data_IF_971989380472
#
_entry.id   IF_971989380472
#
_cell.length_a   1.000
_cell.length_b   1.000
_cell.length_c   1.000
_cell.angle_alpha   90.00
_cell.angle_beta   90.00
_cell.angle_gamma   90.00
#
_symmetry.space_group_name_H-M   'P 1'
#
loop_
_entity.id
_entity.type
_entity.pdbx_description
1 polymer ?
#
# COMPACT_ATOMS: atom_id res chain seq x y z
N UNK A 1 -6.51 16.83 20.19
CA UNK A 1 -7.05 15.31 20.15
C UNK A 1 -7.05 14.93 21.79
N UNK A 2 -8.28 14.73 22.51
CA UNK A 2 -8.40 14.09 23.55
C UNK A 2 -7.92 12.69 23.42
N UNK A 3 -6.72 11.98 23.89
CA UNK A 3 -6.24 10.60 23.66
C UNK A 3 -6.90 9.71 24.31
N UNK A 4 -8.12 9.65 25.36
CA UNK A 4 -8.44 8.89 26.46
C UNK A 4 -9.51 8.15 25.96
N UNK A 5 -10.67 8.63 24.65
CA UNK A 5 -11.93 7.99 24.05
C UNK A 5 -11.45 7.14 22.97
N UNK A 6 -12.08 6.12 23.33
CA UNK A 6 -11.76 5.43 21.82
C UNK A 6 -12.91 5.59 20.22
N UNK A 7 -12.27 5.71 19.11
CA UNK A 7 -13.40 6.16 18.38
C UNK A 7 -14.56 5.44 18.45
N UNK A 8 -15.82 5.92 17.83
CA UNK A 8 -16.64 4.87 17.90
C UNK A 8 -16.97 4.23 17.03
N UNK A 9 -17.00 3.05 17.10
CA UNK A 9 -17.39 2.21 15.75
C UNK A 9 -17.94 2.30 14.46
N UNK A 10 -17.01 2.52 13.30
CA UNK A 10 -17.88 2.80 12.14
C UNK A 10 -19.63 2.12 12.13
N UNK A 11 -20.38 2.61 11.58
CA UNK A 11 -22.01 2.81 11.58
C UNK A 11 -22.45 2.63 12.93
N UNK A 12 -21.50 2.55 14.16
CA UNK A 12 -23.02 3.28 15.09
C UNK A 12 -23.38 4.52 15.21
N UNK A 13 -24.18 4.98 16.59
CA UNK A 13 -24.48 6.26 16.19
C UNK A 13 -23.30 7.06 16.81
N UNK A 14 -23.15 8.26 15.94
CA UNK A 14 -22.26 8.96 16.40
C UNK A 14 -20.96 8.71 15.52
N UNK A 15 -20.37 7.80 14.91
CA UNK A 15 -19.42 7.51 14.14
C UNK A 15 -19.33 8.65 12.76
N UNK A 16 -18.34 8.96 12.49
CA UNK A 16 -17.99 9.78 11.22
C UNK A 16 -17.88 8.94 9.68
N UNK A 17 -17.91 7.46 10.14
CA UNK A 17 -18.30 6.92 9.09
C UNK A 17 -19.01 5.64 9.30
N UNK A 18 -19.79 5.85 8.06
CA UNK A 18 -21.30 4.67 7.78
C UNK A 18 -20.98 4.16 6.51
N UNK A 19 -20.57 2.73 6.95
CA UNK A 19 -20.40 1.82 5.36
C UNK A 19 -21.95 1.99 4.87
N UNK A 20 -22.15 1.65 3.41
CA UNK A 20 -23.25 1.61 2.75
C UNK A 20 -22.99 0.06 2.36
N UNK A 21 -24.27 -0.38 2.58
CA UNK A 21 -24.38 -2.32 2.47
C UNK A 21 -23.64 -2.49 0.97
N UNK A 22 -23.27 -1.80 0.09
CA UNK A 22 -22.48 -2.41 -1.51
C UNK A 22 -22.41 -1.29 -2.16
N UNK A 23 -21.00 -1.32 -2.28
CA UNK A 23 -20.28 0.08 -3.36
C UNK A 23 -20.44 -0.86 -4.91
N UNK A 24 -20.00 0.23 -5.63
CA UNK A 24 -19.91 0.00 -6.90
C UNK A 24 -18.21 0.60 -7.41
N UNK A 25 -18.20 0.36 -9.02
CA UNK A 25 -16.77 0.68 -9.31
C UNK A 25 -17.05 2.23 -9.95
N UNK A 26 -15.70 2.94 -9.68
CA UNK A 26 -15.65 4.28 -10.17
C UNK A 26 -14.98 4.34 -11.28
N UNK A 27 -16.28 4.43 -12.40
CA UNK A 27 -15.47 5.00 -13.69
C UNK A 27 -16.24 5.66 -14.17
N UNK A 28 -15.34 6.78 -15.33
CA UNK A 28 -15.95 7.91 -15.86
C UNK A 28 -16.17 9.24 -14.86
N UNK A 29 -16.20 8.78 -13.65
CA UNK A 29 -16.61 10.40 -13.14
C UNK A 29 -17.93 9.43 -12.29
N UNK A 30 -18.14 8.48 -12.17
CA UNK A 30 -19.29 7.64 -11.33
C UNK A 30 -19.49 6.54 -11.46
N UNK A 31 -20.05 6.05 -10.08
CA UNK A 31 -20.52 4.72 -9.78
C UNK A 31 -21.59 3.84 -10.87
N UNK A 32 -20.78 2.81 -11.33
CA UNK A 32 -20.83 1.92 -12.28
C UNK A 32 -20.98 0.57 -11.39
N UNK A 33 -22.35 -0.28 -11.71
CA UNK A 33 -22.16 -1.52 -11.70
C UNK A 33 -21.21 -2.38 -12.54
N UNK A 34 -21.07 -3.58 -11.84
CA UNK A 34 -20.13 -4.70 -12.44
C UNK A 34 -21.34 -4.82 -13.90
N UNK A 35 -20.40 -5.43 -15.25
CA UNK A 35 -21.18 -5.78 -15.57
C UNK A 35 -21.86 -7.46 -15.73
N UNK A 36 -21.31 -7.96 -14.92
CA UNK A 36 -21.41 -9.81 -15.00
C UNK A 36 -22.78 -9.41 -13.54
N UNK A 37 -23.21 -8.03 -12.94
CA UNK A 37 -23.83 -8.03 -11.74
C UNK A 37 -23.63 -8.69 -10.82
N UNK A 38 -22.30 -9.18 -10.68
CA UNK A 38 -21.56 -10.31 -9.48
C UNK A 38 -21.03 -9.40 -8.22
N UNK A 39 -21.25 -9.52 -7.12
CA UNK A 39 -20.29 -9.10 -6.12
C UNK A 39 -19.53 -10.04 -5.40
N UNK A 40 -19.13 -9.28 -4.35
CA UNK A 40 -18.35 -10.08 -3.20
C UNK A 40 -18.25 -9.19 -1.93
N UNK A 41 -18.49 -10.26 -1.25
CA UNK A 41 -17.97 -9.73 0.68
C UNK A 41 -16.72 -9.23 0.80
N UNK A 42 -16.92 -7.98 1.44
CA UNK A 42 -15.67 -7.41 2.03
C UNK A 42 -15.60 -7.91 3.72
N UNK A 43 -14.66 -8.31 4.48
CA UNK A 43 -14.89 -8.96 5.36
C UNK A 43 -13.83 -8.39 6.40
N UNK A 44 -14.73 -7.26 7.43
CA UNK A 44 -13.37 -6.57 8.63
C UNK A 44 -12.51 -7.63 8.94
N UNK A 45 -11.06 -7.56 8.89
CA UNK A 45 -10.80 -8.24 9.79
C UNK A 45 -10.26 -7.65 10.97
N UNK A 46 -10.79 -6.86 11.54
CA UNK A 46 -10.91 -6.51 13.05
C UNK A 46 -11.69 -7.46 13.74
N UNK A 47 -13.19 -7.90 13.28
CA UNK A 47 -14.67 -8.58 13.57
C UNK A 47 -14.70 -10.05 12.57
N UNK A 48 -14.19 -10.23 11.47
CA UNK A 48 -14.37 -11.16 11.09
C UNK A 48 -16.25 -10.86 10.36
N UNK A 49 -16.33 -10.06 10.56
CA UNK A 49 -17.63 -9.35 9.68
C UNK A 49 -18.03 -8.89 8.58
N UNK A 50 -18.74 -9.02 7.88
CA UNK A 50 -19.14 -8.58 6.53
C UNK A 50 -19.21 -6.81 6.68
N UNK A 51 -18.51 -5.96 6.04
CA UNK A 51 -18.83 -4.89 5.76
C UNK A 51 -19.47 -4.17 4.66
N UNK A 52 -18.90 -5.08 3.36
CA UNK A 52 -20.45 -4.57 2.41
C UNK A 52 -19.84 -5.48 1.39
N UNK A 53 -20.78 -5.15 0.26
CA UNK A 53 -20.60 -6.12 -1.34
C UNK A 53 -19.87 -5.26 -1.56
N UNK A 54 -19.04 -5.81 -2.76
CA UNK A 54 -18.14 -4.92 -3.75
C UNK A 54 -17.79 -5.90 -5.09
N UNK A 55 -17.75 -4.98 -6.17
CA UNK A 55 -17.99 -5.57 -7.95
C UNK A 55 -17.31 -6.80 -7.87
N UNK A 56 -17.66 -7.81 -8.48
CA UNK A 56 -16.58 -9.07 -8.78
C UNK A 56 -16.73 -8.86 -10.34
N UNK A 57 -15.79 -7.51 -10.96
CA UNK A 57 -15.54 -7.28 -12.39
C UNK A 57 -14.30 -8.70 -12.81
N UNK A 58 -14.71 -8.75 -14.02
CA UNK A 58 -14.08 -9.15 -14.85
C UNK A 58 -13.31 -8.66 -16.19
N UNK A 59 -12.73 -9.60 -17.58
CA UNK A 59 -12.56 -8.25 -18.28
C UNK A 59 -13.13 -7.35 -19.40
N UNK A 60 -14.59 -7.46 -19.05
CA UNK A 60 -15.07 -6.33 -19.57
C UNK A 60 -15.71 -5.15 -18.80
N UNK A 61 -15.59 -5.17 -17.65
CA UNK A 61 -15.39 -3.69 -16.63
C UNK A 61 -13.93 -3.11 -17.01
N UNK A 62 -12.88 -4.32 -17.35
CA UNK A 62 -11.66 -3.41 -17.17
C UNK A 62 -11.48 -2.95 -18.54
N UNK A 63 -12.29 -3.29 -19.57
CA UNK A 63 -12.38 -2.97 -21.16
C UNK A 63 -13.33 -1.40 -21.15
N UNK A 64 -14.36 -1.33 -20.24
CA UNK A 64 -15.13 -0.21 -20.10
C UNK A 64 -14.43 0.60 -19.16
N UNK A 65 -13.34 0.82 -18.75
CA UNK A 65 -12.77 1.37 -17.80
C UNK A 65 -11.59 1.88 -18.52
N UNK A 66 -11.08 0.75 -19.39
CA UNK A 66 -10.08 1.68 -20.35
C UNK A 66 -10.67 2.51 -21.14
N UNK A 67 -11.91 1.87 -21.86
CA UNK A 67 -12.84 3.02 -22.58
C UNK A 67 -12.87 4.38 -22.25
N UNK A 68 -13.26 4.66 -20.37
CA UNK A 68 -13.42 6.05 -20.06
C UNK A 68 -11.93 6.57 -20.16
N UNK A 69 -10.72 6.37 -20.13
CA UNK A 69 -9.77 6.95 -19.49
C UNK A 69 -8.82 6.53 -20.95
N UNK A 70 -9.21 6.17 -22.27
CA UNK A 70 -8.99 6.55 -23.26
C UNK A 70 -9.69 7.66 -23.68
N UNK A 71 -11.17 8.08 -23.63
CA UNK A 71 -11.52 9.13 -23.81
C UNK A 71 -10.86 10.38 -22.81
N UNK A 72 -10.96 10.59 -21.73
CA UNK A 72 -10.25 11.21 -20.76
C UNK A 72 -8.68 11.56 -21.24
N UNK A 73 -7.72 10.64 -21.13
CA UNK A 73 -6.17 10.78 -21.35
C UNK A 73 -5.95 12.15 -22.34
N UNK A 74 -6.49 12.17 -24.04
CA UNK A 74 -5.79 13.11 -24.79
C UNK A 74 -6.03 14.78 -24.09
N UNK A 75 -7.43 15.38 -23.54
CA UNK A 75 -7.35 15.91 -23.05
C UNK A 75 -6.86 16.47 -21.37
N UNK A 76 -6.66 15.57 -20.44
CA UNK A 76 -5.97 15.52 -19.39
C UNK A 76 -4.31 15.59 -19.34
N UNK A 77 -3.84 14.92 -20.62
CA UNK A 77 -2.36 14.98 -20.83
C UNK A 77 -1.96 16.72 -21.52
N UNK A 78 -3.12 17.17 -21.81
CA UNK A 78 -2.67 18.46 -22.36
C UNK A 78 -3.13 19.70 -21.73
N UNK A 79 -3.47 18.93 -20.25
CA UNK A 79 -3.74 20.42 -19.64
C UNK A 79 -2.07 20.52 -18.76
N UNK A 80 -2.58 21.98 -18.60
CA UNK A 80 -0.76 22.43 -18.29
C UNK A 80 -0.50 21.85 -16.70
N UNK A 81 0.82 22.09 -16.41
CA UNK A 81 1.52 21.78 -15.65
C UNK A 81 0.86 21.93 -14.12
N UNK A 82 0.64 23.94 -14.07
CA UNK A 82 0.14 24.28 -12.96
C UNK A 82 -0.85 23.89 -12.41
N UNK A 83 -1.65 23.65 -13.47
CA UNK A 83 -3.26 22.97 -13.49
C UNK A 83 -3.42 21.90 -12.38
N UNK A 84 -2.80 21.01 -13.24
CA UNK A 84 -2.55 19.13 -12.78
C UNK A 84 -2.33 19.80 -11.10
N UNK A 85 -1.18 20.31 -10.88
CA UNK A 85 -0.47 20.91 -9.70
C UNK A 85 -1.29 21.00 -8.72
N UNK A 86 -2.36 22.18 -9.22
CA UNK A 86 -3.94 22.84 -8.49
C UNK A 86 -4.60 21.85 -7.86
N UNK A 87 -5.27 20.89 -8.62
CA UNK A 87 -5.93 19.71 -8.73
C UNK A 87 -5.58 18.77 -7.70
N UNK A 88 -3.56 18.27 -7.82
CA UNK A 88 -3.62 17.72 -6.81
C UNK A 88 -2.98 18.21 -5.28
N UNK A 89 -3.18 19.51 -5.39
CA UNK A 89 -3.17 20.20 -3.99
C UNK A 89 -4.54 19.48 -3.32
N UNK A 90 -5.57 20.29 -4.04
CA UNK A 90 -7.16 20.06 -3.55
C UNK A 90 -7.28 18.74 -3.21
N UNK A 91 -6.66 18.00 -3.98
CA UNK A 91 -6.76 16.58 -3.49
C UNK A 91 -6.44 16.34 -2.04
N UNK A 92 -5.16 17.05 -2.14
CA UNK A 92 -4.11 16.55 -0.73
C UNK A 92 -5.50 17.08 0.37
N UNK A 93 -6.00 18.63 0.37
CA UNK A 93 -6.53 19.32 1.42
C UNK A 93 -7.49 18.53 1.93
N UNK A 94 -8.72 17.79 0.66
CA UNK A 94 -9.81 17.07 0.94
C UNK A 94 -9.45 15.96 1.58
N UNK A 95 -8.80 15.26 1.38
CA UNK A 95 -7.91 14.25 2.29
C UNK A 95 -7.28 14.69 3.39
N UNK A 96 -6.48 15.53 3.93
CA UNK A 96 -6.32 15.95 5.09
C UNK A 96 -7.38 16.56 6.19
N UNK A 97 -8.63 17.56 5.38
CA UNK A 97 -9.74 17.76 5.92
C UNK A 97 -10.60 16.32 5.86
N UNK A 98 -10.48 15.42 5.87
CA UNK A 98 -11.59 14.03 5.82
C UNK A 98 -10.11 12.78 7.14
N UNK A 99 -9.30 13.60 7.47
CA UNK A 99 -8.65 12.05 7.77
C UNK A 99 -9.39 11.19 8.51
N UNK A 100 -10.23 11.75 9.71
CA UNK A 100 -10.69 10.71 10.64
C UNK A 100 -11.40 9.83 9.74
N UNK A 101 -12.62 10.29 8.85
CA UNK A 101 -13.12 9.36 7.91
C UNK A 101 -12.17 8.38 7.23
N UNK A 102 -10.92 8.99 6.73
CA UNK A 102 -10.32 7.76 6.42
C UNK A 102 -9.51 7.33 6.77
N UNK A 103 -9.17 7.48 8.45
CA UNK A 103 -8.46 6.76 9.13
C UNK A 103 -9.27 5.36 9.70
N UNK A 104 -10.77 5.74 9.86
CA UNK A 104 -11.20 4.91 10.28
C UNK A 104 -12.03 3.97 9.31
N UNK A 105 -11.73 4.49 7.90
CA UNK A 105 -11.76 3.35 7.01
C UNK A 105 -10.81 2.63 6.72
N UNK A 106 -9.69 2.87 6.83
CA UNK A 106 -8.36 2.12 6.50
C UNK A 106 -8.02 1.11 8.12
N UNK A 107 -8.64 1.10 9.02
CA UNK A 107 -8.58 0.47 10.34
C UNK A 107 -10.02 -0.70 10.13
N UNK A 108 -11.13 0.01 9.37
CA UNK A 108 -12.21 -1.35 9.44
C UNK A 108 -11.70 -2.11 8.57
N UNK A 109 -11.01 -1.71 6.45
CA UNK A 109 -10.78 -2.36 5.91
C UNK A 109 -9.15 -3.51 6.40
N UNK A 110 -8.40 -2.67 6.71
CA UNK A 110 -7.20 -3.26 6.97
C UNK A 110 -6.81 -4.24 8.44
N UNK A 111 -7.62 -3.53 9.58
CA UNK A 111 -7.26 -3.87 10.72
C UNK A 111 -5.93 -3.20 11.17
N UNK A 112 -5.14 -2.18 10.75
CA UNK A 112 -4.20 -1.71 11.50
C UNK A 112 -4.84 -0.90 12.87
N UNK A 113 -4.21 -0.40 13.60
CA UNK A 113 -4.47 0.43 14.71
C UNK A 113 -4.78 1.47 14.06
N UNK A 114 -5.85 1.85 14.23
CA UNK A 114 -6.13 3.82 13.57
C UNK A 114 -5.29 5.09 14.33
N UNK A 115 -4.30 4.73 15.32
CA UNK A 115 -3.29 5.49 15.52
C UNK A 115 -2.03 5.72 14.45
N UNK A 116 -2.15 4.42 13.35
CA UNK A 116 -1.57 4.29 12.30
C UNK A 116 -1.94 4.99 11.21
N UNK A 117 -3.21 4.99 11.26
CA UNK A 117 -3.76 5.90 9.89
C UNK A 117 -3.64 7.20 10.26
N UNK A 118 -3.63 7.79 12.07
CA UNK A 118 -3.48 9.59 11.82
C UNK A 118 -2.33 9.68 12.00
N UNK A 119 -1.18 9.05 12.24
CA UNK A 119 0.07 9.30 12.36
C UNK A 119 1.14 9.21 11.08
N UNK A 120 0.85 8.26 10.22
CA UNK A 120 1.88 7.52 9.27
C UNK A 120 0.86 8.00 7.49
N UNK A 121 -0.67 7.15 7.68
CA UNK A 121 -1.09 6.58 6.13
C UNK A 121 -1.84 7.84 5.64
N UNK A 122 -2.56 8.54 6.35
CA UNK A 122 -3.35 9.91 6.03
C UNK A 122 -2.17 10.80 5.52
N UNK A 123 -1.73 11.18 6.80
CA UNK A 123 -0.60 12.46 6.18
C UNK A 123 0.77 12.21 5.50
N UNK A 124 0.64 10.83 5.30
CA UNK A 124 1.92 10.29 4.15
C UNK A 124 1.08 10.15 2.55
N UNK A 125 0.22 10.17 2.48
CA UNK A 125 -1.27 10.19 1.47
C UNK A 125 -0.84 11.75 1.21
N UNK A 126 -1.36 12.83 1.92
CA UNK A 126 -1.74 13.91 1.83
C UNK A 126 -0.33 14.70 1.45
N UNK A 127 0.77 14.28 2.21
CA UNK A 127 2.44 14.42 1.44
C UNK A 127 2.59 14.06 0.01
N UNK A 128 2.45 12.96 -0.17
CA UNK A 128 2.66 12.16 -1.65
C UNK A 128 2.01 13.04 -3.03
N UNK A 129 0.86 13.61 -2.31
CA UNK A 129 -0.33 14.36 -3.32
C UNK A 129 0.54 16.21 -3.23
N UNK A 130 0.98 16.70 -2.45
CA UNK A 130 1.71 17.52 -2.24
C UNK A 130 2.65 17.54 -3.39
N UNK A 131 4.16 16.49 -2.91
CA UNK A 131 5.46 16.05 -3.43
C UNK A 131 4.81 16.49 -5.27
N UNK A 132 4.21 15.61 -5.49
CA UNK A 132 3.78 15.35 -6.88
C UNK A 132 3.25 16.91 -7.60
N UNK A 133 2.89 17.48 -6.91
CA UNK A 133 2.66 18.73 -7.45
C UNK A 133 3.41 19.50 -7.32
N UNK A 134 4.38 19.70 -6.40
CA UNK A 134 5.37 20.53 -6.15
C UNK A 134 6.36 19.99 -7.20
N UNK A 135 6.64 18.56 -7.85
CA UNK A 135 7.49 17.98 -8.75
C UNK A 135 7.13 18.64 -10.31
N UNK A 136 5.78 18.41 -10.47
CA UNK A 136 5.70 18.67 -11.88
C UNK A 136 5.72 19.96 -12.69
N UNK A 137 5.84 20.89 -11.47
CA UNK A 137 5.91 22.23 -11.52
C UNK A 137 7.56 22.69 -12.04
N UNK A 138 8.36 21.53 -11.20
CA UNK A 138 10.05 22.05 -11.95
C UNK A 138 10.31 21.05 -13.04
N UNK A 139 9.83 20.50 -13.74
CA UNK A 139 10.14 19.50 -14.55
C UNK A 139 10.84 20.00 -15.47
N UNK A 140 11.75 19.94 -15.72
CA UNK A 140 12.54 20.10 -16.68
C UNK A 140 12.72 19.22 -18.12
N UNK A 141 13.37 19.78 -18.88
CA UNK A 141 13.81 19.11 -20.10
C UNK A 141 15.73 19.30 -20.05
N UNK A 142 15.70 18.38 -21.50
CA UNK A 142 17.37 19.10 -21.26
C UNK A 142 17.53 19.18 -23.20
N UNK A 143 18.89 20.02 -22.96
CA UNK A 143 19.30 19.95 -24.47
C UNK A 143 20.84 20.18 -24.41
N UNK A 144 21.06 19.43 -25.82
CA UNK A 144 22.62 19.54 -26.20
C UNK A 144 23.01 19.52 -27.45
N UNK A 145 23.77 19.41 -28.15
CA UNK A 145 24.30 19.65 -28.92
C UNK A 145 24.70 18.40 -29.77
N UNK A 146 24.70 18.05 -30.90
CA UNK A 146 25.20 17.05 -31.70
C UNK A 146 26.07 17.26 -32.24
N UNK A 147 27.25 16.51 -32.73
CA UNK A 147 28.31 17.28 -33.73
C UNK A 147 28.58 16.40 -34.69
N UNK A 148 27.49 17.08 -36.03
CA UNK A 148 27.58 16.88 -37.41
C UNK A 148 28.71 15.21 -37.41
N UNK A 149 27.79 14.05 -37.72
CA UNK A 149 28.97 13.23 -38.37
C UNK A 149 29.36 13.72 -39.75
N UNK A 150 30.65 13.88 -40.08
CA UNK A 150 31.22 13.83 -41.58
C UNK A 150 31.06 12.87 -42.31
N UNK A 151 30.30 12.80 -43.05
CA UNK A 151 29.80 11.65 -44.01
C UNK A 151 31.27 12.67 -45.50
N UNK A 152 31.68 12.49 -45.75
CA UNK A 152 32.85 13.05 -47.49
C UNK A 152 32.83 14.51 -46.89
N UNK A 153 34.70 14.39 -46.10
CA UNK A 153 35.46 15.75 -46.93
C UNK A 153 34.98 16.93 -47.03
N UNK A 154 34.22 17.36 -46.08
CA UNK A 154 33.44 18.65 -46.36
C UNK A 154 33.47 19.53 -45.16
N UNK A 155 33.85 20.76 -44.51
CA UNK A 155 33.58 21.43 -43.38
C UNK A 155 32.00 21.71 -43.43
N UNK A 156 31.09 21.08 -43.26
CA UNK A 156 29.79 21.56 -42.94
C UNK A 156 29.49 21.04 -41.53
N UNK A 157 29.57 22.06 -40.72
CA UNK A 157 29.08 22.22 -39.41
C UNK A 157 27.54 22.39 -39.28
N UNK A 158 26.81 21.75 -39.98
CA UNK A 158 25.31 21.88 -39.68
C UNK A 158 25.58 21.12 -37.96
N UNK A 159 25.58 21.74 -37.08
CA UNK A 159 24.63 21.20 -35.57
C UNK A 159 23.87 20.91 -35.70
N UNK A 160 23.58 19.43 -34.83
CA UNK A 160 22.07 19.72 -34.94
C UNK A 160 21.88 19.34 -32.92
N UNK A 161 21.12 20.32 -33.12
CA UNK A 161 20.70 20.10 -31.64
C UNK A 161 18.92 19.16 -31.38
N UNK A 162 19.76 18.64 -30.27
CA UNK A 162 18.59 17.19 -29.91
C UNK A 162 18.44 18.12 -28.04
N UNK A 163 16.80 17.47 -28.09
CA UNK A 163 15.90 18.39 -26.88
C UNK A 163 15.41 17.18 -26.29
N UNK A 164 14.99 17.30 -24.89
CA UNK A 164 14.20 16.25 -24.36
C UNK A 164 13.29 16.77 -23.62
N UNK A 165 12.00 16.20 -24.14
CA UNK A 165 10.99 17.09 -22.48
C UNK A 165 10.04 15.74 -22.65
N UNK A 166 10.08 15.01 -20.94
CA UNK A 166 8.58 14.51 -20.36
C UNK A 166 7.66 14.45 -21.30
N UNK A 167 6.11 13.43 -21.65
CA UNK A 167 4.86 13.68 -22.35
C UNK A 167 4.38 12.79 -21.27
N UNK A 168 3.21 12.49 -21.30
CA UNK A 168 2.36 11.48 -20.75
C UNK A 168 2.32 10.31 -21.40
N UNK A 169 2.19 9.10 -21.25
CA UNK A 169 1.95 7.64 -21.57
C UNK A 169 0.89 7.09 -22.27
N UNK A 170 0.03 8.26 -21.42
CA UNK A 170 -1.69 7.66 -22.08
C UNK A 170 -2.55 6.79 -20.80
N UNK A 171 -2.85 6.11 -21.10
CA UNK A 171 -3.39 5.38 -20.17
C UNK A 171 -2.49 4.03 -19.23
N UNK A 172 -2.59 4.25 -18.08
CA UNK A 172 -1.60 3.39 -17.46
C UNK A 172 -3.04 2.14 -16.44
N UNK A 173 -1.87 1.31 -16.27
CA UNK A 173 -2.62 0.15 -15.13
C UNK A 173 -2.17 0.44 -14.08
N UNK A 174 -2.71 0.37 -12.93
CA UNK A 174 -2.23 0.61 -11.42
C UNK A 174 -2.69 -0.53 -11.13
N UNK A 175 -2.18 -1.63 -9.62
CA UNK A 175 -2.55 -3.10 -8.92
C UNK A 175 -1.73 -2.44 -7.52
N UNK A 176 -2.41 -2.22 -6.46
CA UNK A 176 -2.20 -2.44 -5.07
C UNK A 176 -2.53 -2.79 -4.38
N UNK A 177 -1.66 -3.74 -3.14
CA UNK A 177 -1.96 -4.32 -1.78
C UNK A 177 -2.24 -4.09 -0.92
N UNK A 178 -2.83 -5.13 -0.22
CA UNK A 178 -3.59 -4.48 0.75
C UNK A 178 -3.29 -4.07 2.07
N UNK A 179 -2.20 -3.55 2.54
CA UNK A 179 -1.60 -3.41 3.63
C UNK A 179 -1.16 -1.73 4.04
N UNK A 180 -1.46 -1.45 2.97
CA UNK A 180 -1.16 0.20 3.11
C UNK A 180 -2.60 0.75 1.82
N UNK A 181 -4.07 0.49 1.87
CA UNK A 181 -5.00 0.30 0.66
C UNK A 181 -4.78 1.78 0.32
N UNK A 182 -4.92 3.33 1.17
CA UNK A 182 -4.78 4.35 0.68
C UNK A 182 -3.80 5.00 0.41
N UNK A 183 -2.28 4.97 1.22
CA UNK A 183 -1.51 5.00 0.85
C UNK A 183 -0.67 4.43 -0.35
N UNK A 184 -0.96 3.17 -1.02
CA UNK A 184 -0.49 3.00 -2.10
C UNK A 184 -1.53 2.99 -2.96
N UNK A 185 -2.62 3.42 -3.12
CA UNK A 185 -3.40 3.82 -3.92
C UNK A 185 -3.21 5.68 -4.32
N UNK A 186 -2.19 6.12 -3.42
CA UNK A 186 -1.64 7.63 -3.54
C UNK A 186 -0.38 7.44 -4.44
N UNK A 187 0.19 6.77 -3.95
CA UNK A 187 2.18 6.23 -4.38
C UNK A 187 1.64 6.25 -5.61
N UNK A 188 0.53 5.28 -6.54
CA UNK A 188 0.55 5.46 -8.03
C UNK A 188 -0.56 6.31 -8.18
N UNK A 189 -1.62 7.00 -8.25
CA UNK A 189 -2.15 7.72 -8.27
C UNK A 189 -1.61 9.21 -8.34
N UNK A 190 -0.75 9.59 -7.56
CA UNK A 190 -0.02 10.84 -7.39
C UNK A 190 0.75 11.00 -8.56
N UNK A 191 2.16 10.03 -8.70
CA UNK A 191 3.14 10.71 -9.91
C UNK A 191 2.46 10.48 -11.37
N UNK A 192 1.31 9.47 -11.73
CA UNK A 192 0.57 9.35 -12.76
C UNK A 192 -0.06 10.36 -13.11
N UNK A 193 -0.99 10.74 -12.44
CA UNK A 193 -1.79 12.01 -12.57
C UNK A 193 -0.97 13.87 -12.91
N UNK A 194 -0.41 13.59 -12.16
CA UNK A 194 0.92 14.77 -11.75
C UNK A 194 1.72 14.73 -13.48
N UNK A 195 2.12 13.42 -13.70
CA UNK A 195 2.80 13.28 -15.32
C UNK A 195 1.46 13.67 -16.34
N UNK A 196 0.14 13.63 -16.38
CA UNK A 196 -0.81 13.96 -17.00
C UNK A 196 -1.35 12.63 -17.38
N UNK A 197 -1.01 11.27 -17.27
CA UNK A 197 -1.66 10.01 -17.50
C UNK A 197 -3.53 9.88 -16.88
N UNK A 198 -4.24 8.81 -17.57
CA UNK A 198 -5.33 8.40 -17.21
C UNK A 198 -4.78 7.15 -16.76
N UNK A 199 -5.63 6.68 -15.71
CA UNK A 199 -5.53 5.53 -14.37
C UNK A 199 -6.38 5.18 -14.66
N UNK A 200 -6.57 3.42 -14.99
CA UNK A 200 -7.31 2.26 -14.20
C UNK A 200 -6.52 1.55 -13.04
N UNK A 201 -6.96 1.49 -11.80
CA UNK A 201 -6.65 0.78 -10.68
C UNK A 201 -7.26 0.03 -10.06
N UNK A 202 -7.00 -1.24 -9.91
CA UNK A 202 -7.30 -2.43 -9.17
C UNK A 202 -6.85 -2.28 -7.83
N UNK A 203 -7.60 -2.44 -6.76
CA UNK A 203 -7.50 -2.23 -5.32
C UNK A 203 -7.67 -3.73 -5.12
N UNK A 204 -6.82 -4.43 -3.92
CA UNK A 204 -6.69 -5.54 -3.43
C UNK A 204 -7.98 -6.13 -3.07
N UNK A 205 -8.46 -7.17 -3.20
CA UNK A 205 -9.50 -7.75 -2.73
C UNK A 205 -10.17 -7.53 -1.15
N UNK A 206 -9.03 -7.75 -0.85
CA UNK A 206 -8.95 -8.23 0.63
C UNK A 206 -9.33 -6.63 1.40
N UNK A 207 -8.96 -5.73 0.91
CA UNK A 207 -9.53 -3.78 1.22
C UNK A 207 -9.43 -2.93 -0.09
N UNK A 208 -11.10 -3.24 -0.56
CA UNK A 208 -11.41 -2.38 -1.43
C UNK A 208 -12.32 -1.01 -0.61
N UNK A 209 -12.47 -1.44 0.45
CA UNK A 209 -13.36 -0.38 1.08
C UNK A 209 -13.06 0.94 1.31
N UNK A 210 -11.67 1.05 1.90
CA UNK A 210 -10.93 1.96 1.77
C UNK A 210 -10.83 2.67 0.46
N UNK A 211 -10.70 2.23 -0.16
CA UNK A 211 -10.37 2.84 -1.64
C UNK A 211 -11.81 3.24 -2.04
N UNK A 212 -13.11 2.73 -1.95
CA UNK A 212 -14.51 3.33 -2.61
C UNK A 212 -14.36 4.73 -1.26
N UNK A 213 -14.48 4.90 0.27
CA UNK A 213 -14.24 6.10 0.74
C UNK A 213 -13.14 7.27 0.23
N UNK A 214 -12.08 6.65 -0.53
CA UNK A 214 -11.14 7.86 -0.99
C UNK A 214 -11.92 8.32 -1.70
N UNK A 215 -12.40 7.28 -2.91
CA UNK A 215 -13.18 8.06 -4.31
C UNK A 215 -14.46 9.03 -3.75
N UNK A 216 -15.35 8.42 -3.17
CA UNK A 216 -16.34 9.58 -2.01
C UNK A 216 -15.70 10.73 -2.05
N UNK A 217 -14.61 10.73 -1.49
CA UNK A 217 -13.71 12.10 -0.97
C UNK A 217 -13.16 12.70 -1.87
N UNK A 218 -12.41 12.22 -2.61
CA UNK A 218 -12.27 12.96 -4.30
C UNK A 218 -12.41 12.80 -5.40
N UNK A 219 -12.95 11.89 -5.53
CA UNK A 219 -13.80 11.47 -7.23
C UNK A 219 -14.18 12.54 -7.34
N UNK A 220 -14.70 13.76 -7.09
CA UNK A 220 -15.74 14.97 -7.72
C UNK A 220 -14.20 15.75 -8.04
N UNK A 221 -13.08 15.71 -8.07
CA UNK A 221 -12.00 16.76 -7.85
C UNK A 221 -11.58 16.53 -9.42
N UNK A 222 -11.65 15.32 -9.84
CA UNK A 222 -11.15 14.73 -10.80
C UNK A 222 -11.87 14.85 -12.00
N UNK A 223 -11.71 15.18 -13.76
CA UNK A 223 -12.26 15.38 -14.72
C UNK A 223 -12.75 13.39 -15.26
N UNK A 224 -14.08 13.51 -15.98
CA UNK A 224 -14.17 12.26 -15.90
C UNK A 224 -13.88 11.19 -16.47
N UNK A 225 -12.80 10.33 -15.89
CA UNK A 225 -12.36 9.46 -16.54
C UNK A 225 -10.84 9.13 -16.56
N UNK A 226 -10.66 10.31 -15.66
CA UNK A 226 -8.81 10.69 -15.39
C UNK A 226 -8.54 9.67 -14.78
N UNK A 227 -9.58 9.01 -13.47
CA UNK A 227 -8.89 8.11 -12.43
C UNK A 227 -10.41 6.93 -12.36
N UNK A 228 -9.65 5.72 -12.78
CA UNK A 228 -10.76 4.96 -12.48
C UNK A 228 -10.60 3.44 -12.12
N UNK A 229 -11.67 3.37 -10.72
CA UNK A 229 -11.08 2.01 -9.74
C UNK A 229 -11.93 1.21 -10.42
N UNK A 230 -11.39 0.20 -10.30
CA UNK A 230 -11.85 -1.66 -10.88
C UNK A 230 -12.13 -2.47 -9.99
N UNK A 231 -12.83 -2.83 -9.16
CA UNK A 231 -12.66 -3.92 -7.61
C UNK A 231 -12.91 -5.32 -9.03
N UNK A 232 -12.17 -6.22 -7.81
CA UNK A 232 -12.62 -7.32 -8.85
C UNK A 232 -11.17 -8.04 -7.78
N UNK A 233 -11.34 -9.96 -8.21
CA UNK A 233 -9.89 -10.48 -8.59
C UNK A 233 -9.05 -10.66 -8.96
N UNK A 234 -7.42 -11.11 -8.71
CA UNK A 234 -6.46 -10.99 -9.08
C UNK A 234 -6.80 -11.55 -10.63
N UNK A 235 -7.09 -12.70 -10.52
CA UNK A 235 -7.41 -13.40 -12.07
C UNK A 235 -8.21 -12.68 -12.90
N UNK A 236 -9.03 -12.27 -12.13
CA UNK A 236 -10.78 -12.07 -12.84
C UNK A 236 -10.55 -10.06 -13.61
N UNK A 237 -9.76 -9.43 -12.59
CA UNK A 237 -9.78 -7.99 -13.34
C UNK A 237 -8.16 -7.45 -13.36
N UNK A 238 -7.18 -8.14 -12.38
CA UNK A 238 -5.97 -7.98 -12.87
C UNK A 238 -5.38 -8.69 -13.95
N UNK A 239 -5.75 -9.87 -14.46
CA UNK A 239 -4.88 -10.16 -15.50
C UNK A 239 -5.39 -9.39 -16.70
N UNK A 240 -6.42 -9.25 -16.79
CA UNK A 240 -6.83 -8.60 -18.36
C UNK A 240 -6.21 -7.38 -18.05
N UNK A 241 -6.32 -6.55 -16.70
CA UNK A 241 -5.82 -5.00 -17.09
C UNK A 241 -3.62 -5.25 -17.12
N UNK A 242 -3.28 -6.02 -16.69
CA UNK A 242 -1.53 -6.31 -17.02
C UNK A 242 -1.01 -6.45 -18.39
N UNK A 243 -1.94 -7.60 -18.64
CA UNK A 243 -2.26 -7.75 -20.64
C UNK A 243 -2.50 -7.45 -21.43
N UNK A 244 -3.54 -6.40 -21.24
CA UNK A 244 -4.39 -5.24 -22.23
C UNK A 244 -3.03 -4.58 -23.29
N UNK A 245 -3.10 -4.81 -24.36
CA UNK A 245 -2.19 -3.59 -25.34
C UNK A 245 -2.99 -2.57 -25.30
N UNK A 246 -4.25 -1.72 -24.19
CA UNK A 246 -4.40 -0.49 -24.45
C UNK A 246 -3.79 0.10 -23.00
N UNK A 247 -3.17 -0.62 -22.53
CA UNK A 247 -2.40 -0.22 -21.70
C UNK A 247 -0.87 0.06 -21.82
N UNK A 248 -0.56 1.18 -21.31
CA UNK A 248 0.89 2.05 -21.50
C UNK A 248 2.27 1.27 -20.80
N UNK A 249 2.13 1.22 -19.65
CA UNK A 249 2.72 1.18 -18.22
C UNK A 249 1.68 -0.07 -17.34
N UNK A 250 2.47 -0.94 -16.39
CA UNK A 250 1.83 -1.07 -15.34
C UNK A 250 2.56 -1.02 -13.92
N UNK A 251 1.94 -0.62 -13.28
CA UNK A 251 2.45 0.17 -11.62
C UNK A 251 1.79 -1.26 -10.55
N UNK A 252 3.15 -2.36 -10.46
CA UNK A 252 2.42 -3.19 -9.54
C UNK A 252 3.19 -3.02 -8.13
N UNK A 253 2.53 -3.38 -6.91
CA UNK A 253 3.28 -3.28 -5.82
C UNK A 253 2.09 -4.42 -4.95
N UNK A 254 2.56 -5.29 -4.56
CA UNK A 254 2.45 -7.20 -3.76
C UNK A 254 3.60 -8.01 -3.96
N UNK A 255 3.33 -8.89 -3.45
CA UNK A 255 3.60 -9.94 -3.24
C UNK A 255 4.59 -10.67 -4.69
N UNK A 256 6.00 -11.34 -4.50
CA UNK A 256 6.55 -11.30 -5.49
C UNK A 256 6.18 -12.47 -6.59
N UNK A 257 5.47 -13.39 -6.17
CA UNK A 257 5.07 -14.30 -6.75
C UNK A 257 4.01 -14.08 -7.83
N UNK A 258 3.11 -13.52 -7.29
CA UNK A 258 2.34 -12.46 -7.98
C UNK A 258 2.86 -11.24 -9.27
N UNK A 259 4.01 -10.79 -8.59
CA UNK A 259 5.29 -9.75 -9.56
C UNK A 259 5.39 -10.33 -10.88
N UNK A 260 5.66 -11.83 -10.45
CA UNK A 260 6.19 -12.78 -11.45
C UNK A 260 5.17 -13.12 -12.61
N UNK A 261 4.18 -13.40 -12.45
CA UNK A 261 2.71 -13.66 -13.08
C UNK A 261 1.94 -11.92 -13.35
N UNK A 262 2.22 -10.62 -13.15
CA UNK A 262 2.84 -9.36 -13.77
C UNK A 262 3.01 -9.39 -14.68
N UNK A 263 4.65 -9.48 -14.68
CA UNK A 263 5.61 -9.62 -15.92
C UNK A 263 5.29 -10.60 -16.69
N UNK A 264 4.91 -12.07 -16.35
CA UNK A 264 4.61 -12.63 -17.71
C UNK A 264 3.41 -11.91 -18.22
N UNK A 265 2.16 -11.79 -18.14
CA UNK A 265 0.74 -11.05 -18.24
C UNK A 265 1.56 -9.67 -19.29
N UNK A 266 2.44 -8.85 -18.71
CA UNK A 266 2.77 -7.92 -19.54
C UNK A 266 3.68 -7.97 -20.59
N UNK A 267 4.28 -8.88 -20.88
CA UNK A 267 5.03 -9.54 -21.55
C UNK A 267 4.45 -9.94 -23.07
N UNK A 268 3.15 -10.60 -23.29
CA UNK A 268 2.50 -10.60 -24.18
C UNK A 268 2.55 -9.41 -25.07
N UNK A 269 2.36 -8.05 -24.69
CA UNK A 269 2.35 -6.71 -24.97
C UNK A 269 3.19 -6.22 -25.23
N UNK A 270 4.55 -6.31 -24.65
CA UNK A 270 5.54 -6.04 -24.21
C UNK A 270 5.48 -3.80 -23.72
N UNK A 271 4.92 -4.21 -22.89
CA UNK A 271 4.12 -3.42 -21.50
C UNK A 271 4.98 -3.23 -20.73
N UNK A 272 5.72 -1.90 -20.44
CA UNK A 272 7.20 -2.06 -19.19
C UNK A 272 5.94 -1.78 -17.82
N UNK A 273 6.36 -2.67 -17.01
CA UNK A 273 6.09 -2.80 -15.37
C UNK A 273 7.43 -2.40 -14.84
N UNK A 274 6.40 -1.31 -13.62
CA UNK A 274 6.95 -1.27 -12.29
C UNK A 274 6.88 -2.14 -11.26
N UNK A 275 7.24 -2.68 -10.33
CA UNK A 275 7.18 -3.80 -9.47
C UNK A 275 7.75 -3.15 -8.18
N UNK A 276 6.91 -3.19 -7.34
CA UNK A 276 7.62 -2.85 -5.46
C UNK A 276 7.08 -4.48 -4.99
N UNK A 277 7.79 -4.96 -4.42
CA UNK A 277 7.74 -6.40 -3.93
C UNK A 277 8.10 -6.30 -2.34
N UNK A 278 7.95 -7.79 -1.71
CA UNK A 278 8.26 -7.97 -0.67
C UNK A 278 10.31 -8.28 -0.45
N UNK A 279 9.96 -8.78 0.55
CA UNK A 279 11.61 -8.48 1.36
C UNK A 279 12.13 -9.12 2.78
N UNK A 280 13.55 -9.24 3.16
CA UNK A 280 12.94 -10.01 4.65
C UNK A 280 14.54 -8.99 5.08
N UNK A 281 14.24 -7.78 5.33
CA UNK A 281 15.26 -7.15 5.71
C UNK A 281 15.63 -7.02 6.75
N UNK A 282 17.39 -6.90 7.54
CA UNK A 282 17.30 -6.98 8.50
C UNK A 282 17.51 -5.77 9.64
N UNK A 283 17.41 -5.73 10.52
CA UNK A 283 17.89 -4.83 11.74
C UNK A 283 19.36 -5.26 11.94
N UNK A 284 20.22 -5.09 11.98
CA UNK A 284 21.92 -4.81 12.81
C UNK A 284 22.31 -4.29 13.68
N UNK A 285 22.35 -4.84 14.94
CA UNK A 285 23.05 -4.21 16.33
C UNK A 285 24.39 -4.68 16.41
N UNK A 286 25.28 -3.92 16.32
CA UNK A 286 26.79 -3.84 16.80
C UNK A 286 26.77 -3.39 18.54
N UNK A 287 28.10 -4.23 18.89
CA UNK A 287 28.20 -4.28 20.19
C UNK A 287 28.26 -2.66 20.86
N UNK A 288 28.80 -1.42 20.09
CA UNK A 288 28.94 -0.15 20.57
C UNK A 288 27.68 0.19 20.94
N UNK A 289 26.31 -0.44 20.46
CA UNK A 289 25.06 0.13 20.80
C UNK A 289 25.05 0.32 22.18
N UNK A 290 25.41 -0.36 23.24
CA UNK A 290 25.48 -0.61 24.53
C UNK A 290 26.18 0.17 25.38
N UNK A 291 27.18 1.08 25.14
CA UNK A 291 27.69 2.02 25.34
C UNK A 291 27.29 3.51 24.76
N UNK A 292 26.19 3.68 24.36
CA UNK A 292 25.35 4.82 23.91
C UNK A 292 24.67 5.18 25.37
N UNK A 293 23.71 6.23 25.10
CA UNK A 293 22.81 7.33 26.48
C UNK A 293 21.60 6.14 26.34
N UNK A 294 21.28 5.92 27.58
CA UNK A 294 19.84 5.02 27.46
C UNK A 294 18.93 5.89 26.36
N UNK A 295 18.45 6.72 26.26
CA UNK A 295 17.89 7.24 25.27
C UNK A 295 18.27 6.86 23.94
N UNK A 296 19.39 6.84 23.62
CA UNK A 296 20.16 5.53 22.45
C UNK A 296 20.00 4.27 21.75
N UNK A 297 19.98 3.64 23.41
CA UNK A 297 19.88 2.27 23.35
C UNK A 297 18.56 2.53 23.36
N UNK A 298 17.22 2.93 24.20
CA UNK A 298 16.14 2.61 23.85
C UNK A 298 15.53 3.17 22.34
N UNK A 299 16.33 4.40 21.70
CA UNK A 299 15.75 4.07 19.81
C UNK A 299 16.46 2.92 19.35
N UNK A 300 17.28 1.85 19.70
CA UNK A 300 17.53 0.92 19.04
C UNK A 300 16.74 0.00 19.59
N UNK A 301 16.17 -0.42 20.78
CA UNK A 301 14.88 -1.35 20.67
C UNK A 301 14.13 -0.53 19.88
N UNK A 302 13.58 0.04 20.35
CA UNK A 302 12.23 0.83 19.04
C UNK A 302 12.18 0.22 17.76
N UNK A 303 13.82 0.43 17.33
CA UNK A 303 14.10 -0.21 16.34
C UNK A 303 13.55 -1.49 15.86
N UNK A 304 13.75 -2.40 16.97
CA UNK A 304 13.36 -4.01 17.15
C UNK A 304 11.84 -4.01 16.81
N UNK A 305 11.38 -2.80 17.62
CA UNK A 305 9.46 -3.19 17.91
C UNK A 305 9.46 -2.60 15.95
N UNK A 306 9.45 -2.01 15.78
CA UNK A 306 9.33 -1.93 14.20
C UNK A 306 8.76 -2.84 13.56
N UNK A 307 9.23 -4.46 13.63
CA UNK A 307 8.88 -5.59 13.48
C UNK A 307 7.60 -5.59 13.52
N UNK A 308 6.75 -5.10 14.20
CA UNK A 308 5.38 -4.99 14.90
C UNK A 308 4.64 -3.91 14.25
N UNK A 309 4.98 -2.91 14.06
CA UNK A 309 4.33 -1.96 13.34
C UNK A 309 3.60 -2.16 12.18
N UNK A 310 2.68 -1.90 11.77
CA UNK A 310 1.36 -2.03 10.83
C UNK A 310 1.24 -3.60 11.07
N UNK A 311 1.09 -4.66 12.65
CA UNK A 311 0.98 -5.72 12.85
C UNK A 311 1.90 -6.73 11.74
N UNK A 312 3.23 -6.21 11.28
CA UNK A 312 4.39 -6.93 10.24
C UNK A 312 3.45 -6.72 8.94
N UNK A 313 2.92 -6.06 8.87
CA UNK A 313 2.28 -6.36 7.03
C UNK A 313 2.86 -5.26 6.14
N UNK A 314 4.28 -5.02 6.62
CA UNK A 314 5.38 -3.65 5.79
C UNK A 314 6.41 -4.05 5.15
N UNK A 315 6.49 -3.95 3.73
CA UNK A 315 7.53 -4.59 2.92
C UNK A 315 9.12 -4.45 3.13
N UNK A 316 9.21 -3.09 3.98
CA UNK A 316 10.03 -2.59 4.19
C UNK A 316 10.14 -3.39 5.74
N UNK A 317 9.50 -3.99 6.30
CA UNK A 317 9.85 -4.04 7.59
C UNK A 317 10.95 -5.12 7.69
N UNK A 318 11.62 -4.78 9.23
CA UNK A 318 12.74 -5.33 9.68
C UNK A 318 12.05 -6.54 10.43
N UNK A 319 12.48 -7.79 9.24
CA UNK A 319 11.54 -9.05 9.88
C UNK A 319 12.89 -10.12 10.42
N UNK A 320 13.85 -9.42 10.30
CA UNK A 320 15.09 -9.75 11.40
C UNK A 320 16.20 -9.16 11.80
N UNK A 321 16.36 -9.98 13.03
CA UNK A 321 17.16 -8.79 13.62
C UNK A 321 18.55 -9.95 14.12
N UNK A 322 19.62 -8.83 13.44
CA UNK A 322 20.86 -9.55 13.47
C UNK A 322 22.13 -8.77 14.86
N UNK A 323 22.22 -9.55 15.63
CA UNK A 323 22.62 -8.60 16.93
C UNK A 323 23.85 -9.46 17.59
N UNK A 324 25.02 -8.42 17.65
CA UNK A 324 26.49 -9.13 18.26
C UNK A 324 25.86 -9.76 19.57
N UNK A 325 26.48 -11.19 19.53
CA UNK A 325 26.70 -11.61 20.66
C UNK A 325 27.12 -11.59 22.40
N UNK A 326 28.23 -10.62 22.06
CA UNK A 326 28.56 -9.91 23.27
C UNK A 326 27.44 -8.69 24.04
N UNK A 327 25.95 -8.60 22.51
CA UNK A 327 25.24 -7.81 23.82
C UNK A 327 23.66 -8.19 23.64
N UNK A 328 24.20 -9.62 22.96
CA UNK A 328 22.09 -10.29 22.77
C UNK A 328 21.85 -10.51 23.77
N UNK A 329 22.33 -11.13 25.18
CA UNK A 329 21.23 -11.24 26.12
C UNK A 329 20.43 -10.11 27.23
N UNK A 330 21.28 -9.08 27.23
CA UNK A 330 21.16 -7.67 27.97
C UNK A 330 20.43 -7.15 26.64
N UNK A 331 20.66 -6.72 25.78
CA UNK A 331 19.74 -5.77 23.90
C UNK A 331 18.75 -7.00 24.33
N UNK A 332 18.32 -8.17 24.52
CA UNK A 332 17.02 -8.93 23.95
C UNK A 332 15.91 -8.88 25.54
N UNK A 333 16.94 -8.80 26.80
CA UNK A 333 15.74 -8.41 27.72
C UNK A 333 15.17 -7.55 27.63
N UNK A 334 15.58 -6.02 27.48
CA UNK A 334 15.14 -4.94 26.86
C UNK A 334 14.11 -4.90 26.03
N UNK A 335 14.33 -5.70 24.89
CA UNK A 335 13.37 -5.94 23.71
C UNK A 335 12.13 -6.58 24.85
N UNK A 336 12.17 -8.12 25.24
CA UNK A 336 11.10 -8.58 26.17
C UNK A 336 10.82 -7.81 26.78
N UNK A 337 10.93 -6.40 27.70
CA UNK A 337 10.41 -6.11 28.57
C UNK A 337 9.51 -5.22 27.80
N UNK A 338 9.94 -4.23 26.88
CA UNK A 338 9.49 -3.60 25.39
C UNK A 338 7.77 -3.83 25.02
N UNK A 339 8.42 -5.31 24.45
CA UNK A 339 7.31 -6.31 23.50
C UNK A 339 5.69 -6.51 24.68
N UNK A 340 6.26 -6.81 25.36
CA UNK A 340 5.16 -6.94 27.00
C UNK A 340 4.52 -5.89 27.15
N UNK A 341 4.93 -4.99 26.82
CA UNK A 341 4.27 -2.95 27.38
C UNK A 341 3.50 -3.03 26.02
N UNK A 342 3.72 -3.65 25.13
CA UNK A 342 2.75 -3.68 23.55
C UNK A 342 1.15 -3.60 24.19
N UNK A 343 0.33 -2.42 23.55
CA UNK A 343 -0.76 -2.75 23.21
C UNK A 343 -1.41 -3.22 22.36
N UNK A 344 -1.88 -4.86 22.43
CA UNK A 344 -2.60 -5.22 21.09
C UNK A 344 -4.00 -4.91 21.93
N UNK A 345 -4.74 -4.13 21.55
CA UNK A 345 -6.20 -3.94 21.75
C UNK A 345 -7.05 -3.94 20.45
N UNK A 346 -7.84 -2.92 21.07
CA UNK A 346 -9.19 -2.86 20.23
C UNK A 346 -8.62 -1.75 19.08
N UNK A 347 -8.49 -1.74 17.81
CA UNK A 347 -7.86 -1.55 16.70
C UNK A 347 -8.70 0.33 16.67
N UNK A 348 -9.74 0.45 17.32
CA UNK A 348 -10.34 2.04 17.36
C UNK A 348 -9.94 2.71 18.36
N UNK A 349 -9.12 1.97 19.35
CA UNK A 349 -8.31 2.74 20.27
C UNK A 349 -6.68 3.53 19.86
N UNK A 350 -6.75 4.95 20.49
CA UNK A 350 -5.03 5.53 19.70
C UNK A 350 -4.10 5.04 20.52
N UNK A 351 -4.33 4.16 21.82
CA UNK A 351 -3.83 3.18 22.53
C UNK A 351 -2.72 2.22 21.74
N UNK A 352 -3.84 1.26 20.74
CA UNK A 352 -3.78 0.07 20.12
C UNK A 352 -1.86 0.47 19.96
N UNK A 353 -1.19 -0.82 19.46
CA UNK A 353 -0.09 -0.55 18.49
C UNK A 353 0.02 -1.51 17.80
N UNK A 354 -0.72 -2.67 18.07
CA UNK A 354 -0.75 -4.17 16.88
C UNK A 354 -2.53 -4.21 16.69
N UNK A 355 -2.39 -4.24 15.79
CA UNK A 355 -4.04 -4.58 15.02
C UNK A 355 -3.93 -5.98 14.66
N UNK A 356 -5.28 -6.46 13.84
CA UNK A 356 -5.51 -7.56 13.00
C UNK A 356 -4.81 -7.85 11.76
N UNK A 357 -4.58 -8.67 11.72
CA UNK A 357 -3.94 -9.41 10.19
C UNK A 357 -5.09 -8.78 8.94
N UNK A 358 -4.62 -8.04 7.98
CA UNK A 358 -5.77 -7.97 6.50
C UNK A 358 -6.95 -8.74 6.07
N UNK A 359 -6.49 -10.06 6.48
CA UNK A 359 -7.25 -11.77 6.02
C UNK A 359 -6.97 -12.74 6.72
N UNK A 360 -8.13 -13.62 6.62
CA UNK A 360 -8.21 -14.77 7.18
C UNK A 360 -7.10 -15.22 6.62
N UNK A 361 -6.86 -15.74 5.31
CA UNK A 361 -6.02 -16.47 4.32
C UNK A 361 -4.05 -15.74 5.09
N UNK A 362 -3.88 -14.46 5.20
CA UNK A 362 -2.72 -13.94 5.68
C UNK A 362 -2.79 -14.35 7.03
N UNK A 363 -3.91 -14.52 7.85
CA UNK A 363 -3.52 -14.98 9.18
C UNK A 363 -3.38 -16.24 9.41
N UNK A 364 -3.93 -17.19 8.37
CA UNK A 364 -3.28 -18.57 8.44
C UNK A 364 -2.24 -19.16 7.81
N UNK A 365 -1.87 -18.17 7.02
CA UNK A 365 -0.56 -17.54 6.40
C UNK A 365 0.52 -17.60 7.49
N UNK A 366 0.31 -16.60 8.53
CA UNK A 366 1.43 -16.14 9.50
C UNK A 366 1.51 -17.96 10.34
N UNK A 367 0.17 -18.10 10.75
CA UNK A 367 0.32 -19.36 11.66
C UNK A 367 0.72 -20.59 11.20
N UNK A 368 0.80 -20.73 9.71
CA UNK A 368 1.26 -21.99 9.38
C UNK A 368 3.46 -21.64 9.07
N UNK A 369 3.39 -20.25 9.59
CA UNK A 369 5.20 -20.04 9.61
C UNK A 369 5.53 -20.34 10.72
N UNK A 370 4.88 -19.75 12.10
CA UNK A 370 4.94 -20.30 13.46
C UNK A 370 4.99 -21.68 13.47
N UNK A 371 4.56 -22.53 12.48
CA UNK A 371 4.80 -24.19 13.04
C UNK A 371 5.90 -24.53 12.12
N UNK A 372 5.68 -23.80 11.08
CA UNK A 372 7.19 -24.20 10.26
C UNK A 372 8.50 -23.82 11.14
N UNK A 373 8.54 -22.90 12.09
CA UNK A 373 9.69 -22.26 12.74
C UNK A 373 10.05 -23.67 13.80
N UNK A 374 8.82 -23.80 14.57
CA UNK A 374 8.79 -24.70 15.55
C UNK A 374 9.65 -26.01 14.84
N UNK A 375 8.77 -26.23 14.07
CA UNK A 375 8.97 -27.58 13.04
C UNK A 375 10.94 -28.04 12.77
N UNK A 376 11.21 -26.62 12.00
CA UNK A 376 12.68 -26.76 12.19
C UNK A 376 13.34 -26.90 13.38
N UNK A 377 13.09 -26.39 14.39
CA UNK A 377 13.56 -26.79 15.49
C UNK A 377 14.07 -24.76 16.21
N UNK A 378 13.43 -24.03 15.68
CA UNK A 378 13.72 -22.38 15.89
C UNK A 378 13.25 -22.14 17.28
N UNK A 379 13.87 -21.39 18.18
CA UNK A 379 13.25 -21.20 19.97
C UNK A 379 12.46 -20.02 19.83
N UNK A 380 11.24 -20.16 19.83
CA UNK A 380 9.96 -19.20 20.96
C UNK A 380 10.52 -18.41 21.57
N UNK A 381 10.97 -17.41 21.29
CA UNK A 381 11.31 -16.29 22.59
C UNK A 381 10.03 -15.63 23.37
N UNK A 382 9.14 -15.54 22.34
CA UNK A 382 8.12 -15.23 23.08
C UNK A 382 7.03 -14.62 21.46
N UNK A 383 5.63 -15.10 22.58
CA UNK A 383 4.41 -15.05 21.16
C UNK A 383 4.28 -16.48 20.52
N UNK A 384 4.44 -16.46 19.67
CA UNK A 384 4.29 -17.98 18.89
C UNK A 384 2.54 -18.35 18.75
N UNK A 385 1.97 -17.64 18.87
CA UNK A 385 0.09 -17.78 18.71
C UNK A 385 -0.54 -17.03 18.62
N UNK A 386 -1.77 -17.92 18.16
CA UNK A 386 -3.18 -16.53 18.22
C UNK A 386 -3.29 -16.03 19.36
N UNK A 387 -3.55 -14.38 19.14
CA UNK A 387 -3.95 -13.53 20.16
C UNK A 387 -5.71 -13.53 20.02
N UNK A 388 -6.35 -14.61 21.30
CA UNK A 388 -7.68 -14.51 21.58
C UNK A 388 -8.20 -12.70 22.16
N UNK A 389 -9.02 -12.41 21.11
CA UNK A 389 -9.78 -11.19 21.31
C UNK A 389 -11.27 -11.30 22.13
N UNK A 390 -11.92 -10.50 22.65
CA UNK A 390 -13.60 -10.44 23.36
C UNK A 390 -13.96 -9.53 22.70
N UNK A 391 -15.30 -9.77 23.27
CA UNK A 391 -16.55 -9.00 22.53
C UNK A 391 -16.51 -8.63 20.83
N UNK A 392 -16.94 -7.54 20.63
CA UNK A 392 -16.91 -7.24 19.09
C UNK A 392 -15.73 -7.94 18.17
N UNK A 393 -14.42 -8.02 18.87
CA UNK A 393 -13.61 -8.45 17.81
C UNK A 393 -13.08 -9.81 18.07
N UNK A 394 -13.64 -10.82 18.97
CA UNK A 394 -14.06 -11.93 18.88
C UNK A 394 -13.40 -13.18 17.59
N UNK A 395 -14.14 -12.81 16.67
CA UNK A 395 -13.85 -12.96 15.61
C UNK A 395 -12.79 -12.70 14.69
N UNK A 396 -12.01 -11.66 14.68
CA UNK A 396 -11.25 -11.05 14.06
C UNK A 396 -9.33 -11.98 14.07
N UNK A 397 -8.97 -11.56 13.58
CA UNK A 397 -7.26 -12.08 12.46
C UNK A 397 -6.33 -11.72 13.57
N UNK A 398 -6.19 -12.45 14.93
CA UNK A 398 -5.14 -11.54 15.59
C UNK A 398 -4.31 -12.59 15.92
N UNK A 399 -2.55 -11.92 15.99
CA UNK A 399 -1.57 -12.71 16.37
C UNK A 399 -0.75 -12.33 17.28
N UNK A 400 0.31 -12.83 18.29
CA UNK A 400 1.03 -12.44 19.13
C UNK A 400 2.30 -11.68 18.05
N UNK A 401 2.50 -9.90 18.83
CA UNK A 401 4.02 -10.04 18.12
C UNK A 401 4.93 -11.56 19.04
N UNK A 402 5.57 -11.66 18.03
CA UNK A 402 5.99 -13.21 17.83
C UNK A 402 7.84 -13.15 17.67
N UNK A 403 8.73 -13.09 18.54
CA UNK A 403 10.23 -13.53 18.14
C UNK A 403 11.03 -15.34 18.13
N UNK A 404 11.46 -15.44 17.14
CA UNK A 404 12.26 -16.45 17.05
C UNK A 404 13.37 -16.41 17.44
N UNK A 405 14.40 -17.16 17.50
CA UNK A 405 15.87 -17.65 17.52
C UNK A 405 16.42 -19.15 17.03
N UNK A 406 17.39 -18.80 15.97
CA UNK A 406 17.39 -19.75 15.04
C UNK A 406 18.62 -19.70 14.16
N UNK A 407 18.78 -20.38 13.08
CA UNK A 407 19.35 -20.33 12.04
C UNK A 407 18.96 -20.07 10.86
N UNK A 408 19.93 -18.72 10.50
CA UNK A 408 19.79 -18.35 9.17
C UNK A 408 18.81 -19.23 7.74
N UNK A 409 19.58 -20.49 7.55
CA UNK A 409 19.05 -21.57 6.58
C UNK A 409 17.71 -21.93 6.86
N UNK A 410 17.02 -21.75 8.12
CA UNK A 410 15.74 -21.96 8.60
C UNK A 410 14.88 -20.67 7.76
N UNK A 411 13.25 -21.74 7.12
CA UNK A 411 12.44 -21.10 6.32
C UNK A 411 12.22 -18.85 6.69
N UNK A 412 11.81 -19.60 8.00
CA UNK A 412 11.57 -18.34 8.63
C UNK A 412 12.08 -17.58 8.49
N UNK A 413 13.43 -17.51 8.55
CA UNK A 413 14.80 -16.62 8.37
C UNK A 413 14.73 -16.27 6.57
N UNK A 414 14.68 -16.90 5.72
CA UNK A 414 14.65 -16.70 4.59
C UNK A 414 13.13 -15.97 3.42
N UNK A 415 12.16 -16.67 4.00
CA UNK A 415 11.20 -16.68 3.60
C UNK A 415 10.16 -15.07 4.08
N UNK A 416 9.57 -14.27 3.42
CA UNK A 416 8.65 -13.34 3.91
C UNK A 416 7.70 -14.05 4.30
N UNK A 417 6.90 -13.81 5.84
CA UNK A 417 6.14 -14.17 6.72
C UNK A 417 4.86 -12.88 6.35
N UNK A 418 5.22 -12.21 6.58
CA UNK A 418 4.68 -10.38 6.52
C UNK A 418 3.43 -10.00 7.44
N UNK A 419 3.59 -10.52 9.09
CA UNK A 419 3.38 -10.55 9.73
C UNK A 419 4.22 -10.17 11.18
N UNK A 420 3.54 -10.22 12.64
CA UNK A 420 3.82 -9.59 13.58
C UNK A 420 5.34 -10.94 13.93
N UNK A 421 5.96 -11.08 13.20
CA UNK A 421 7.32 -12.48 13.54
C UNK A 421 8.53 -11.82 12.96
N UNK A 422 9.45 -11.80 13.91
CA UNK A 422 10.86 -11.74 13.88
C UNK A 422 11.75 -13.05 14.16
#
# INVERSE_FOLDING_TARGET
MDQTTPFIYPGDEGSKLKPSSRYENFIGGDWQKPKSGKYFENISPTSGKVICEVPRSNAEDIDFALDAAHKAAPAWGKTGPAERANILLKIADRIEENTEKLALAETLDNGKPIREGFAADIPLTVDHFRYFAGAIRAQEGTIGNIDGMQSGGGNSALGMMAYHYPEPLGVVGQIIPWNFPILMAAWKLAPALAAGNAVVLKPAEQTPFSINVLMEVIGDLLPAGVANIVHGYGVEAGKPLASSKRVKKVGFTGETTTGRLILQYASENLIPVTLELGGKSPNIYFKDIMGGSDDYISRCVEGFLHAYFNQGEVCTCPSRAIIHEDIYEPFMEMVKERVKALNCGSPFDLNTQVGAQASNEQFEKIMSYLDIGKQEGAEVLFGGEKREMNGNFSGGYYVEPTAFRGNNSMRIFQEEIFGPVV
#
